data_IF_364021142032
#
_entry.id   IF_364021142032
#
_cell.length_a   1.000
_cell.length_b   1.000
_cell.length_c   1.000
_cell.angle_alpha   90.00
_cell.angle_beta   90.00
_cell.angle_gamma   90.00
#
_symmetry.space_group_name_H-M   'P 1'
#
loop_
_entity.id
_entity.type
_entity.pdbx_description
1 polymer ?
#
# COMPACT_ATOMS: atom_id res chain seq x y z
N UNK A 1 -32.22 21.41 -31.76
CA UNK A 1 -32.35 21.14 -30.50
C UNK A 1 -30.74 20.17 -30.55
N UNK A 2 -29.55 20.57 -29.98
CA UNK A 2 -28.46 19.88 -30.25
C UNK A 2 -28.09 19.11 -28.86
N UNK A 3 -28.58 18.00 -29.40
CA UNK A 3 -28.07 17.04 -27.73
C UNK A 3 -26.59 16.67 -27.46
N UNK A 4 -26.41 17.59 -26.50
CA UNK A 4 -25.18 17.82 -25.95
C UNK A 4 -24.98 15.57 -25.17
N UNK A 5 -24.33 14.82 -26.19
CA UNK A 5 -23.78 13.88 -25.38
C UNK A 5 -22.96 14.17 -24.41
N UNK A 6 -22.98 14.32 -23.25
CA UNK A 6 -22.10 14.26 -22.39
C UNK A 6 -21.30 12.90 -21.72
N UNK A 7 -20.04 13.23 -22.59
CA UNK A 7 -18.75 12.23 -21.90
C UNK A 7 -18.72 11.86 -20.52
N UNK A 8 -19.35 11.21 -20.61
CA UNK A 8 -18.92 10.37 -18.87
C UNK A 8 -17.69 9.63 -19.42
N UNK A 9 -16.84 10.24 -18.98
CA UNK A 9 -15.51 9.60 -18.57
C UNK A 9 -14.76 9.37 -17.22
N UNK A 10 -15.73 8.78 -16.54
CA UNK A 10 -16.37 7.94 -15.21
C UNK A 10 -16.87 6.87 -15.01
N UNK A 11 -17.21 5.97 -15.96
CA UNK A 11 -18.05 4.54 -15.61
C UNK A 11 -17.05 3.24 -15.78
N UNK A 12 -16.56 3.96 -14.86
CA UNK A 12 -15.48 2.54 -14.39
C UNK A 12 -16.30 1.38 -13.27
N UNK A 13 -17.06 0.52 -14.19
CA UNK A 13 -17.86 0.02 -12.91
C UNK A 13 -16.68 -0.70 -11.68
N UNK A 14 -17.02 -1.23 -10.59
CA UNK A 14 -16.25 -1.06 -9.24
C UNK A 14 -15.60 -2.75 -9.86
N UNK A 15 -14.91 -3.00 -9.83
CA UNK A 15 -14.01 -4.75 -9.60
C UNK A 15 -15.49 -5.65 -8.59
N UNK A 16 -16.04 -6.45 -9.23
CA UNK A 16 -16.57 -7.51 -8.29
C UNK A 16 -15.59 -8.62 -8.11
N UNK A 17 -15.53 -8.60 -6.62
CA UNK A 17 -14.92 -9.62 -5.62
C UNK A 17 -15.78 -10.23 -5.03
N UNK A 18 -15.17 -11.94 -4.46
CA UNK A 18 -16.05 -12.59 -3.44
C UNK A 18 -15.35 -12.19 -1.86
N UNK A 19 -15.82 -12.32 -0.87
CA UNK A 19 -15.55 -11.63 0.46
C UNK A 19 -14.15 -12.37 1.06
N UNK A 20 -14.19 -13.84 -0.04
CA UNK A 20 -12.68 -14.15 0.00
C UNK A 20 -11.51 -13.88 -0.77
N UNK A 21 -12.07 -13.22 -1.74
CA UNK A 21 -10.68 -12.55 -2.45
C UNK A 21 -10.19 -11.08 -2.05
N UNK A 22 -11.19 -10.45 -1.13
CA UNK A 22 -11.00 -9.39 -0.67
C UNK A 22 -10.57 -9.37 0.72
N UNK A 23 -10.86 -10.55 1.45
CA UNK A 23 -9.98 -10.72 2.23
C UNK A 23 -8.64 -11.31 2.14
N UNK A 24 -8.06 -11.97 1.01
CA UNK A 24 -6.94 -12.35 0.89
C UNK A 24 -5.72 -11.55 0.49
N UNK A 25 -6.38 -10.60 -0.90
CA UNK A 25 -6.02 -9.33 -1.17
C UNK A 25 -5.71 -8.28 -0.04
N UNK A 26 -6.15 -8.16 1.05
CA UNK A 26 -6.20 -6.98 2.38
C UNK A 26 -5.25 -8.01 3.29
N UNK A 27 -5.06 -9.06 3.14
CA UNK A 27 -3.91 -9.99 4.30
C UNK A 27 -2.86 -10.20 3.23
N UNK A 28 -2.51 -10.12 2.25
CA UNK A 28 -1.11 -10.04 1.73
C UNK A 28 -0.94 -8.55 1.76
N UNK A 29 -1.71 -7.64 1.59
CA UNK A 29 -1.11 -6.10 2.06
C UNK A 29 -0.82 -5.47 2.85
N UNK A 30 -1.66 -5.83 4.01
CA UNK A 30 -1.45 -5.89 5.48
C UNK A 30 0.08 -7.04 5.93
N UNK A 31 0.58 -8.07 5.20
CA UNK A 31 1.53 -8.90 5.45
C UNK A 31 3.03 -7.99 4.85
N UNK A 32 2.55 -6.95 3.67
CA UNK A 32 3.77 -6.25 3.18
C UNK A 32 4.14 -5.03 3.98
N UNK A 33 2.67 -4.28 4.52
CA UNK A 33 2.78 -3.43 5.28
C UNK A 33 3.34 -3.80 6.76
N UNK A 34 3.39 -4.61 7.50
CA UNK A 34 3.79 -5.05 8.56
C UNK A 34 5.70 -5.48 8.30
N UNK A 35 5.55 -6.35 7.12
CA UNK A 35 7.36 -6.32 7.09
C UNK A 35 8.33 -5.00 6.90
N UNK A 36 6.84 -4.23 5.95
CA UNK A 36 7.81 -2.67 5.96
C UNK A 36 7.94 -2.00 7.58
N UNK A 37 7.39 -2.12 7.84
CA UNK A 37 7.15 -1.53 9.26
C UNK A 37 8.10 -2.13 10.15
N UNK A 38 8.83 -3.83 10.59
CA UNK A 38 9.46 -3.86 10.75
C UNK A 38 11.43 -3.61 10.08
N UNK A 39 11.00 -3.67 8.66
CA UNK A 39 12.32 -2.65 8.29
C UNK A 39 12.49 -1.94 8.86
N UNK A 40 11.65 -1.03 9.00
CA UNK A 40 11.69 0.53 9.15
C UNK A 40 12.37 0.22 10.82
N UNK A 41 11.69 -0.36 11.54
CA UNK A 41 12.46 -0.23 12.95
C UNK A 41 13.73 -0.54 13.33
N UNK A 42 14.01 -1.39 12.19
CA UNK A 42 15.32 -2.26 12.14
C UNK A 42 16.57 -0.63 12.01
N UNK A 43 16.00 -0.29 10.79
CA UNK A 43 16.68 1.48 10.61
C UNK A 43 16.45 2.39 11.69
N UNK A 44 16.01 2.34 12.23
CA UNK A 44 15.99 3.10 13.45
C UNK A 44 16.50 2.77 14.37
N UNK A 45 16.60 1.52 14.82
CA UNK A 45 17.42 0.87 15.37
C UNK A 45 19.19 1.36 15.45
N UNK A 46 19.09 0.71 14.80
CA UNK A 46 20.60 0.69 13.64
C UNK A 46 21.54 2.16 13.74
N UNK A 47 20.37 3.08 13.36
CA UNK A 47 20.37 4.44 13.88
C UNK A 47 20.56 5.13 15.22
N UNK A 48 20.02 4.43 16.44
CA UNK A 48 20.19 4.48 17.68
C UNK A 48 21.21 3.78 18.45
N UNK A 49 21.80 2.97 17.72
CA UNK A 49 23.06 2.21 18.19
C UNK A 49 24.08 2.84 18.33
N UNK A 50 24.21 3.26 16.84
CA UNK A 50 25.34 4.10 16.65
C UNK A 50 25.82 5.56 17.27
N UNK A 51 27.26 5.44 17.62
CA UNK A 51 27.47 6.92 18.48
C UNK A 51 27.42 7.88 17.13
N UNK A 52 27.73 9.26 18.46
CA UNK A 52 27.71 10.60 17.44
C UNK A 52 28.80 10.92 16.50
N UNK A 53 29.46 9.58 15.28
CA UNK A 53 30.61 9.51 14.77
C UNK A 53 30.52 9.22 13.74
N UNK A 54 28.97 9.00 13.21
CA UNK A 54 28.65 7.81 11.76
C UNK A 54 29.07 8.74 10.70
N UNK A 55 29.36 8.11 9.61
CA UNK A 55 30.05 8.75 8.54
C UNK A 55 28.86 9.56 7.66
N UNK A 56 28.86 10.46 6.85
CA UNK A 56 27.62 10.99 6.24
C UNK A 56 27.42 10.31 5.40
N UNK A 57 28.15 9.29 4.47
CA UNK A 57 27.50 8.24 3.55
C UNK A 57 26.44 7.44 4.40
N UNK A 58 26.92 6.51 5.11
CA UNK A 58 25.99 5.36 6.17
C UNK A 58 24.49 6.29 6.91
N UNK A 59 24.76 7.76 7.43
CA UNK A 59 23.45 8.66 7.87
C UNK A 59 22.74 8.38 6.07
N UNK A 60 22.48 8.91 4.95
CA UNK A 60 21.90 8.86 3.90
C UNK A 60 21.50 7.93 2.77
N UNK A 61 22.51 6.90 3.46
CA UNK A 61 22.22 5.43 3.17
C UNK A 61 20.57 4.64 3.76
N UNK A 62 20.69 5.22 4.99
CA UNK A 62 19.54 5.44 5.95
C UNK A 62 18.34 5.81 5.76
N UNK A 63 18.41 7.22 5.27
CA UNK A 63 17.83 8.26 4.91
C UNK A 63 17.15 7.86 3.68
N UNK A 64 18.07 7.11 3.14
CA UNK A 64 17.50 6.42 1.67
C UNK A 64 16.56 5.02 1.57
N UNK A 65 17.05 4.68 2.77
CA UNK A 65 15.96 3.15 3.09
C UNK A 65 15.11 3.61 3.85
N UNK A 66 15.16 4.70 4.87
CA UNK A 66 13.44 4.94 5.78
C UNK A 66 13.05 5.49 4.12
N UNK A 67 12.76 6.07 3.43
CA UNK A 67 11.99 6.66 2.13
C UNK A 67 11.79 5.75 1.21
N UNK A 68 12.79 4.71 1.25
CA UNK A 68 11.77 4.15 0.17
C UNK A 68 11.19 3.06 1.09
N UNK A 69 11.11 2.52 1.94
CA UNK A 69 10.50 1.56 3.17
C UNK A 69 8.84 2.84 3.22
N UNK A 70 8.84 4.15 3.60
CA UNK A 70 8.13 4.80 3.50
C UNK A 70 7.21 4.74 2.48
N UNK A 71 7.22 4.98 1.23
CA UNK A 71 6.90 4.32 0.00
C UNK A 71 6.37 3.52 -0.27
N UNK A 72 6.89 1.90 0.08
CA UNK A 72 6.27 0.52 0.82
C UNK A 72 5.54 0.75 1.09
N UNK A 73 5.10 1.17 2.24
CA UNK A 73 4.20 1.31 3.58
C UNK A 73 2.84 2.09 2.57
N UNK A 74 2.81 3.27 2.10
CA UNK A 74 1.99 3.91 1.17
C UNK A 74 1.32 3.05 0.16
N UNK A 75 2.32 2.66 -0.51
CA UNK A 75 1.75 1.61 -1.93
C UNK A 75 0.98 0.41 -0.93
N UNK A 76 1.51 -0.17 -0.22
CA UNK A 76 0.77 -1.17 0.48
C UNK A 76 -0.89 -0.60 0.99
N UNK A 77 -0.87 0.84 1.88
CA UNK A 77 -1.98 1.50 2.09
C UNK A 77 -2.95 1.34 0.70
N UNK A 78 -2.32 1.72 -0.22
CA UNK A 78 -2.76 1.89 -1.33
C UNK A 78 -3.79 0.75 -2.39
N UNK A 79 -3.29 -0.44 -1.76
CA UNK A 79 -3.46 -2.11 -1.76
C UNK A 79 -4.16 -2.22 -1.24
N UNK A 80 -4.51 -1.88 0.03
CA UNK A 80 -5.81 -1.87 0.79
C UNK A 80 -7.13 -1.69 0.53
N UNK A 81 -6.92 -0.25 0.14
CA UNK A 81 -7.89 0.57 -0.24
C UNK A 81 -8.54 0.19 -1.59
N UNK A 82 -7.72 -0.16 -2.88
CA UNK A 82 -8.04 -1.16 -4.07
C UNK A 82 -8.65 -1.98 -3.86
N UNK A 83 -8.07 -2.89 -2.82
CA UNK A 83 -9.22 -4.08 -2.57
C UNK A 83 -10.51 -4.11 -1.76
N UNK A 84 -10.71 -2.92 -1.34
CA UNK A 84 -11.88 -2.89 -0.90
C UNK A 84 -13.16 -2.76 -1.22
N UNK A 85 -12.45 -1.41 -2.71
CA UNK A 85 -13.07 -0.42 -3.17
C UNK A 85 -13.69 -1.48 -4.54
N UNK A 86 -14.61 -2.24 -4.32
CA UNK A 86 -15.18 -3.78 -5.48
C UNK A 86 -16.63 -3.92 -5.11
N UNK A 87 -17.73 -3.94 -5.66
CA UNK A 87 -18.90 -4.66 -5.51
C UNK A 87 -18.25 -6.30 -4.84
N UNK A 88 -18.62 -6.69 -3.78
CA UNK A 88 -18.86 -7.57 -3.54
C UNK A 88 -19.94 -9.00 -3.77
N UNK A 89 -20.27 -9.53 -3.83
CA UNK A 89 -20.89 -10.89 -4.48
C UNK A 89 -21.29 -11.82 -3.15
N UNK A 90 -22.17 -12.28 -2.40
CA UNK A 90 -22.06 -13.70 -2.02
C UNK A 90 -22.02 -14.81 -2.90
N UNK A 91 -21.48 -15.89 -1.72
CA UNK A 91 -20.72 -16.99 -2.91
C UNK A 91 -22.33 -18.00 -2.61
N UNK A 92 -23.34 -17.51 -2.29
CA UNK A 92 -24.28 -18.10 -2.19
C UNK A 92 -24.93 -18.40 -3.87
N UNK A 93 -24.92 -17.28 -5.32
CA UNK A 93 -24.78 -17.31 -6.21
C UNK A 93 -24.02 -17.51 -7.81
N UNK A 94 -23.19 -18.67 -7.22
CA UNK A 94 -22.66 -19.81 -8.20
C UNK A 94 -23.87 -20.84 -8.74
#
# INVERSE_FOLDING_TARGET
MTETKSSSVHDKALPVRTSDEVSALVQDALVHLDGTIIAAQAVVQLCLSENSSMPWKTVMQRYNALDVLMHNAAKAGDQVWSAIDCEVKSSDEQ
#
